data_IF_500635927032
#
_entry.id   IF_500635927032
#
_cell.length_a   1.000
_cell.length_b   1.000
_cell.length_c   1.000
_cell.angle_alpha   90.00
_cell.angle_beta   90.00
_cell.angle_gamma   90.00
#
_symmetry.space_group_name_H-M   'P 1'
#
loop_
_entity.id
_entity.type
_entity.pdbx_description
1 polymer ?
#
# COMPACT_ATOMS: atom_id res chain seq x y z
N UNK A 1 22.40 -17.59 -24.71
CA UNK A 1 21.26 -17.75 -24.40
C UNK A 1 20.80 -17.88 -23.46
N UNK A 2 20.21 -18.81 -22.45
CA UNK A 2 20.34 -19.18 -21.18
C UNK A 2 20.69 -18.50 -19.61
N UNK A 3 21.78 -17.84 -20.23
CA UNK A 3 22.57 -17.12 -19.28
C UNK A 3 21.09 -15.34 -19.21
N UNK A 4 21.11 -14.97 -20.00
CA UNK A 4 20.47 -13.53 -20.69
C UNK A 4 18.96 -13.70 -20.47
N UNK A 5 18.56 -15.17 -20.57
CA UNK A 5 17.24 -15.25 -19.64
C UNK A 5 16.74 -15.14 -17.99
N UNK A 6 18.10 -15.92 -17.03
CA UNK A 6 18.16 -16.32 -16.09
C UNK A 6 18.52 -14.41 -15.51
N UNK A 7 19.58 -13.40 -16.06
CA UNK A 7 19.71 -12.38 -15.37
C UNK A 7 18.79 -11.57 -15.85
N UNK A 8 17.66 -11.61 -16.66
CA UNK A 8 16.45 -10.66 -16.78
C UNK A 8 15.73 -10.91 -16.09
N UNK A 9 15.26 -12.24 -15.44
CA UNK A 9 14.30 -12.99 -15.07
C UNK A 9 14.56 -12.55 -13.52
N UNK A 10 15.91 -12.24 -12.96
CA UNK A 10 16.34 -11.82 -11.64
C UNK A 10 16.40 -10.35 -11.60
N UNK A 11 16.27 -9.75 -12.52
CA UNK A 11 16.74 -8.73 -12.56
C UNK A 11 14.69 -7.52 -12.08
N UNK A 12 13.69 -8.70 -13.37
CA UNK A 12 13.05 -8.31 -12.94
C UNK A 12 12.31 -8.52 -11.65
N UNK A 13 12.42 -10.03 -10.69
CA UNK A 13 12.28 -10.06 -9.35
C UNK A 13 12.67 -9.17 -8.79
N UNK A 14 13.95 -9.08 -8.78
CA UNK A 14 14.68 -7.77 -7.57
C UNK A 14 13.76 -6.27 -7.98
N UNK A 15 13.68 -5.98 -8.85
CA UNK A 15 12.56 -4.93 -9.58
C UNK A 15 11.16 -4.99 -8.70
N UNK A 16 10.80 -5.66 -8.90
CA UNK A 16 9.51 -6.18 -8.09
C UNK A 16 9.48 -6.35 -6.37
N UNK A 17 10.45 -7.04 -6.15
CA UNK A 17 10.64 -7.16 -4.80
C UNK A 17 10.76 -5.48 -4.12
N UNK A 18 11.64 -4.54 -4.80
CA UNK A 18 11.98 -3.35 -4.67
C UNK A 18 10.56 -2.19 -4.90
N UNK A 19 9.88 -2.59 -5.43
CA UNK A 19 8.96 -1.46 -5.80
C UNK A 19 7.71 -2.47 -4.96
N UNK A 20 7.40 -3.54 -4.20
CA UNK A 20 6.86 -3.97 -2.98
C UNK A 20 6.79 -3.57 -1.74
N UNK A 21 8.45 -3.97 -1.22
CA UNK A 21 9.07 -2.96 -0.47
C UNK A 21 8.85 -1.36 0.00
N UNK A 22 9.07 -0.76 -1.35
CA UNK A 22 8.88 0.66 -1.41
C UNK A 22 7.50 1.00 -0.92
N UNK A 23 6.37 0.35 -1.64
CA UNK A 23 5.36 0.20 -1.54
C UNK A 23 4.61 -0.01 0.13
N UNK A 24 5.39 -0.63 0.84
CA UNK A 24 4.95 -1.72 1.93
C UNK A 24 5.36 -0.59 3.21
N UNK A 25 6.97 0.05 2.81
CA UNK A 25 6.97 1.20 3.35
C UNK A 25 5.96 2.14 3.72
N UNK A 26 5.95 2.52 2.35
CA UNK A 26 4.93 3.86 2.22
C UNK A 26 3.79 3.97 2.94
N UNK A 27 2.55 2.66 3.01
CA UNK A 27 2.24 2.40 3.82
C UNK A 27 1.96 2.57 5.08
N UNK A 28 3.21 2.03 5.81
CA UNK A 28 3.62 1.83 7.19
C UNK A 28 3.98 3.10 7.53
N UNK A 29 4.38 4.01 7.27
CA UNK A 29 4.75 5.52 7.16
C UNK A 29 3.16 6.40 7.12
N UNK A 30 2.59 5.87 5.98
CA UNK A 30 1.11 6.80 6.14
C UNK A 30 0.21 6.61 7.08
N UNK A 31 0.59 4.90 7.57
CA UNK A 31 -0.37 4.39 8.49
C UNK A 31 0.32 4.54 10.11
N UNK A 32 1.73 4.78 10.49
CA UNK A 32 1.82 5.42 11.32
C UNK A 32 1.28 7.10 11.50
N UNK A 33 1.66 7.92 10.76
CA UNK A 33 1.01 9.20 10.63
C UNK A 33 -0.46 9.48 11.13
N UNK A 34 -1.18 8.77 10.33
CA UNK A 34 -2.65 8.50 10.47
C UNK A 34 -3.32 8.19 11.95
N UNK A 35 -2.23 7.65 12.41
CA UNK A 35 -2.60 6.48 13.93
C UNK A 35 -1.59 7.66 15.16
N UNK A 36 -1.02 7.92 14.96
CA UNK A 36 -0.66 9.83 15.53
C UNK A 36 -1.25 10.89 15.76
N UNK A 37 -1.91 11.13 14.26
CA UNK A 37 -2.78 12.43 14.46
C UNK A 37 -4.22 11.93 14.79
N UNK A 38 -4.76 10.82 14.93
CA UNK A 38 -5.83 10.25 15.78
C UNK A 38 -5.68 10.24 17.47
N UNK A 39 -4.59 9.65 17.00
CA UNK A 39 -4.02 9.84 19.14
C UNK A 39 -3.81 11.14 19.25
N UNK A 40 -3.38 11.82 18.73
CA UNK A 40 -3.47 13.41 19.31
C UNK A 40 -4.91 14.12 19.63
N UNK A 41 -5.67 14.08 18.44
CA UNK A 41 -6.93 14.99 17.76
C UNK A 41 -7.75 13.87 18.90
N UNK A 42 -7.32 12.94 19.74
CA UNK A 42 -7.91 12.17 21.20
C UNK A 42 -7.79 13.09 22.33
N UNK A 43 -6.49 13.63 22.62
CA UNK A 43 -5.37 14.61 23.13
C UNK A 43 -5.10 12.90 24.38
N UNK A 44 -4.87 12.15 23.55
CA UNK A 44 -4.08 10.72 23.82
C UNK A 44 -2.27 10.64 23.98
N UNK A 45 -1.38 10.60 24.70
CA UNK A 45 -0.28 10.55 24.35
C UNK A 45 0.18 9.31 23.92
N UNK A 46 1.22 9.23 22.90
CA UNK A 46 1.59 8.30 22.38
C UNK A 46 2.32 7.01 23.17
N UNK A 47 3.22 7.71 24.37
CA UNK A 47 3.64 7.22 25.58
C UNK A 47 2.97 6.12 26.28
N UNK A 48 1.74 6.58 26.46
CA UNK A 48 0.79 5.60 27.16
C UNK A 48 -0.36 4.62 26.36
N UNK A 49 0.37 4.62 25.26
CA UNK A 49 -0.40 3.40 24.45
C UNK A 49 0.66 2.33 24.63
N UNK A 50 0.12 1.22 25.15
CA UNK A 50 0.63 -0.52 25.15
C UNK A 50 1.18 -0.88 23.61
N UNK A 51 2.41 -1.11 23.61
CA UNK A 51 3.19 -0.94 22.15
C UNK A 51 2.22 -1.98 21.16
N UNK A 52 1.75 -3.14 21.63
CA UNK A 52 1.03 -4.20 21.08
C UNK A 52 -0.20 -3.52 20.91
N UNK A 53 -0.77 -2.62 21.37
CA UNK A 53 -2.12 -2.15 20.59
C UNK A 53 -1.59 -0.74 19.62
N UNK A 54 -0.72 -0.26 19.91
CA UNK A 54 -0.06 0.59 19.17
C UNK A 54 0.14 -0.05 17.44
N UNK A 55 1.04 -0.94 17.71
CA UNK A 55 1.09 -1.87 16.68
C UNK A 55 -0.01 -2.34 15.74
N UNK A 56 -0.87 -3.09 16.63
CA UNK A 56 -1.95 -3.36 15.99
C UNK A 56 -3.08 -2.45 15.56
N UNK A 57 -2.89 -1.11 15.95
CA UNK A 57 -3.66 -0.18 15.09
C UNK A 57 -2.90 0.45 14.45
N UNK A 58 -1.78 0.46 13.97
CA UNK A 58 -0.84 0.69 12.42
C UNK A 58 -0.93 -0.45 11.67
N UNK A 59 -1.36 -1.81 11.97
CA UNK A 59 -1.80 -3.09 11.09
C UNK A 59 -2.87 -2.52 10.37
N UNK A 60 -3.88 -2.45 11.28
CA UNK A 60 -5.24 -2.55 11.28
C UNK A 60 -5.36 -1.48 10.02
N UNK A 61 -5.12 -0.10 10.16
CA UNK A 61 -4.70 1.13 9.12
C UNK A 61 -4.12 0.55 7.89
N UNK A 62 -2.98 -0.19 7.97
CA UNK A 62 -2.01 -0.48 6.97
C UNK A 62 -2.84 -1.52 6.09
N UNK A 63 -3.74 -2.21 6.36
CA UNK A 63 -4.62 -3.13 5.86
C UNK A 63 -6.05 -2.10 5.35
N UNK A 64 -6.32 -1.19 5.93
CA UNK A 64 -7.55 -0.40 5.50
C UNK A 64 -7.22 0.66 4.32
N UNK A 65 -5.83 1.06 4.18
CA UNK A 65 -4.84 1.76 2.83
C UNK A 65 -4.60 0.74 1.80
N UNK A 66 -4.31 -0.44 2.18
CA UNK A 66 -4.14 -1.06 0.77
C UNK A 66 -5.45 -1.64 0.40
N UNK A 67 -6.72 -1.71 0.63
CA UNK A 67 -7.89 -2.10 0.73
C UNK A 67 -8.45 -0.77 -0.14
N UNK A 68 -8.51 0.48 0.26
CA UNK A 68 -8.67 1.45 -0.60
C UNK A 68 -7.72 1.68 -1.76
N UNK A 69 -6.72 1.61 -1.89
CA UNK A 69 -5.79 1.75 -3.01
C UNK A 69 -6.66 0.43 -4.22
N UNK A 70 -6.97 -0.73 -3.55
CA UNK A 70 -7.19 -1.90 -4.52
C UNK A 70 -8.65 -1.43 -5.10
N UNK A 71 -9.30 -0.92 -4.26
CA UNK A 71 -10.98 -0.03 -4.65
C UNK A 71 -10.68 0.92 -5.73
N UNK A 72 -9.92 1.92 -5.45
CA UNK A 72 -9.73 3.20 -6.46
C UNK A 72 -8.99 2.15 -7.67
N UNK A 73 -7.81 1.26 -8.07
CA UNK A 73 -7.59 1.00 -9.23
C UNK A 73 -8.54 0.04 -9.14
N UNK A 74 -9.18 -0.76 -8.86
CA UNK A 74 -10.52 -1.49 -9.66
C UNK A 74 -11.41 -0.67 -10.37
N UNK A 75 -11.78 0.66 -9.36
CA UNK A 75 -12.95 1.79 -10.24
C UNK A 75 -12.03 2.87 -11.26
N UNK A 76 -10.42 2.62 -11.19
CA UNK A 76 -9.89 3.34 -12.21
C UNK A 76 -10.00 2.29 -13.32
N UNK A 77 -9.94 0.67 -13.41
CA UNK A 77 -9.89 -0.23 -14.82
C UNK A 77 -11.25 0.08 -14.59
N UNK A 78 -12.43 -0.39 -14.09
CA UNK A 78 -13.90 -0.31 -14.54
C UNK A 78 -14.29 1.07 -15.32
N UNK A 79 -13.72 2.25 -14.72
CA UNK A 79 -13.80 3.55 -16.12
C UNK A 79 -13.67 3.37 -17.10
N UNK A 80 -12.12 2.59 -16.83
CA UNK A 80 -11.79 2.36 -18.49
C UNK A 80 -12.12 1.74 -19.35
N UNK A 81 -12.87 0.50 -18.86
CA UNK A 81 -13.60 -0.51 -19.63
C UNK A 81 -14.64 0.19 -20.09
N UNK A 82 -15.35 1.15 -18.78
CA UNK A 82 -16.47 1.73 -19.32
C UNK A 82 -16.80 2.98 -20.73
N UNK A 83 -15.24 3.45 -20.62
CA UNK A 83 -14.97 4.45 -21.56
C UNK A 83 -14.61 3.42 -22.51
N UNK A 84 -14.07 2.39 -22.88
CA UNK A 84 -13.82 1.47 -24.01
C UNK A 84 -15.02 0.97 -24.45
N UNK A 85 -16.23 0.54 -24.30
CA UNK A 85 -17.47 0.15 -24.35
C UNK A 85 -17.90 0.97 -24.61
N UNK A 86 -18.14 2.27 -24.58
CA UNK A 86 -18.78 3.64 -24.51
C UNK A 86 -18.30 4.48 -26.31
N UNK A 87 -16.89 4.46 -26.25
CA UNK A 87 -16.47 5.20 -27.12
C UNK A 87 -15.48 4.41 -28.32
N UNK A 88 -15.71 2.25 -28.06
CA UNK A 88 -15.13 1.96 -29.14
C UNK A 88 -13.55 1.94 -29.53
N UNK A 89 -12.84 2.50 -28.74
CA UNK A 89 -11.40 2.47 -28.38
C UNK A 89 -10.54 1.22 -28.02
#
# INVERSE_FOLDING_TARGET
MKSFLSSSMDSITDTAKSVTDAYDAHIKEKAIRVVNEKIEAKGLQIDRIEQEDYETMISDLSKDIKEDYAKKAAQGLLAFIGLDMLFGL
#
